data_IF_916953307519
#
_entry.id   IF_916953307519
#
_cell.length_a   1.000
_cell.length_b   1.000
_cell.length_c   1.000
_cell.angle_alpha   90.00
_cell.angle_beta   90.00
_cell.angle_gamma   90.00
#
_symmetry.space_group_name_H-M   'P 1'
#
loop_
_entity.id
_entity.type
_entity.pdbx_description
1 polymer ?
#
# COMPACT_ATOMS: atom_id res chain seq x y z
N UNK A 1 22.45 -8.84 7.25
CA UNK A 1 21.60 -7.65 7.39
C UNK A 1 20.65 -8.17 7.06
N UNK A 2 18.91 -8.36 7.61
CA UNK A 2 18.17 -8.36 6.62
C UNK A 2 17.72 -7.79 5.38
N UNK A 3 17.08 -7.86 4.38
CA UNK A 3 16.96 -7.01 3.65
C UNK A 3 15.11 -7.35 3.21
N UNK A 4 14.96 -5.93 2.62
CA UNK A 4 13.10 -5.35 2.43
C UNK A 4 13.54 -5.41 0.72
N UNK A 5 12.67 -5.75 -0.01
CA UNK A 5 12.50 -5.28 -1.47
C UNK A 5 10.95 -4.64 -1.76
N UNK A 6 11.55 -3.35 -2.10
CA UNK A 6 9.79 -2.27 -2.38
C UNK A 6 9.75 -1.67 -3.03
N UNK A 7 8.44 -1.71 -3.98
CA UNK A 7 7.91 -1.28 -5.06
C UNK A 7 7.60 0.33 -4.87
N UNK A 8 7.70 0.99 -5.36
CA UNK A 8 7.23 2.86 -5.78
C UNK A 8 7.88 3.17 -4.39
N UNK A 9 9.34 2.75 -3.81
CA UNK A 9 10.04 3.48 -2.60
C UNK A 9 10.31 5.13 -3.32
N UNK A 10 10.56 5.54 -4.37
CA UNK A 10 10.63 6.88 -4.94
C UNK A 10 10.42 8.18 -4.20
N UNK A 11 8.81 7.56 -3.33
CA UNK A 11 7.94 8.81 -2.90
C UNK A 11 6.69 8.21 -2.31
N UNK A 12 6.22 8.75 -1.42
CA UNK A 12 4.95 8.68 -0.63
C UNK A 12 4.84 7.85 0.20
N UNK A 13 3.93 6.38 0.38
CA UNK A 13 4.14 5.63 1.21
C UNK A 13 5.27 4.30 0.88
N UNK A 14 5.53 4.32 -0.43
CA UNK A 14 6.86 3.57 -0.96
C UNK A 14 7.85 4.30 0.05
N UNK A 15 8.09 5.09 -0.05
CA UNK A 15 9.95 5.62 0.78
C UNK A 15 9.29 6.05 2.24
N UNK A 16 8.13 6.24 2.49
CA UNK A 16 7.67 6.16 4.10
C UNK A 16 8.33 4.74 4.62
N UNK A 17 8.14 3.97 4.37
CA UNK A 17 8.39 2.34 4.56
C UNK A 17 9.41 2.23 4.27
N UNK A 18 10.51 2.37 3.36
CA UNK A 18 12.23 2.65 2.76
C UNK A 18 12.56 2.98 4.15
N UNK A 19 11.95 4.01 4.59
CA UNK A 19 13.08 5.06 5.58
C UNK A 19 12.56 4.29 7.05
N UNK A 20 10.75 3.40 6.91
CA UNK A 20 10.92 2.99 8.52
C UNK A 20 11.92 1.70 8.37
N UNK A 21 12.15 0.88 7.32
CA UNK A 21 13.12 -0.09 7.15
C UNK A 21 14.21 0.04 7.39
N UNK A 22 14.75 0.96 6.82
CA UNK A 22 16.03 1.51 7.41
C UNK A 22 16.54 1.67 8.30
N UNK A 23 15.50 2.29 9.30
CA UNK A 23 15.94 2.79 10.87
C UNK A 23 15.68 1.94 11.90
N UNK A 24 15.09 0.76 11.56
CA UNK A 24 14.93 -0.48 12.18
C UNK A 24 16.10 -1.23 11.44
N UNK A 25 17.09 -1.14 10.81
CA UNK A 25 18.17 -1.85 10.69
C UNK A 25 17.91 -3.21 9.48
N UNK A 26 17.51 -2.49 8.66
CA UNK A 26 16.80 -3.74 7.47
C UNK A 26 17.00 -3.21 6.10
N UNK A 27 18.51 -3.48 5.47
CA UNK A 27 18.31 -3.40 4.03
C UNK A 27 17.52 -3.30 3.32
N UNK A 28 17.29 -2.20 2.18
CA UNK A 28 16.32 -1.96 1.24
C UNK A 28 16.71 -1.78 -0.05
N UNK A 29 16.33 -2.90 -0.82
CA UNK A 29 16.51 -2.39 -2.02
C UNK A 29 14.94 -1.70 -2.82
N UNK A 30 15.35 -0.48 -3.22
CA UNK A 30 13.85 0.11 -3.37
C UNK A 30 13.94 0.77 -5.29
N UNK A 31 12.61 0.13 -5.93
CA UNK A 31 12.22 0.02 -6.91
C UNK A 31 11.25 1.10 -7.59
N UNK A 32 11.70 1.50 -8.47
CA UNK A 32 10.97 2.69 -9.17
C UNK A 32 11.71 3.44 -10.58
N UNK A 33 10.32 3.90 -11.47
CA UNK A 33 10.86 3.88 -12.72
C UNK A 33 11.67 5.19 -12.83
N UNK A 34 11.38 6.24 -12.25
CA UNK A 34 12.14 7.79 -12.06
C UNK A 34 13.29 7.41 -11.59
N UNK A 35 14.67 7.46 -12.31
CA UNK A 35 15.83 7.49 -11.81
C UNK A 35 16.44 8.11 -10.75
N UNK A 36 15.86 9.91 -11.05
CA UNK A 36 16.74 10.41 -10.12
C UNK A 36 15.47 11.26 -9.12
N UNK A 37 14.49 10.84 -8.89
CA UNK A 37 13.49 10.44 -7.61
C UNK A 37 13.67 9.55 -7.07
N UNK A 38 14.47 8.31 -7.12
CA UNK A 38 14.88 7.67 -6.61
C UNK A 38 16.24 7.65 -5.95
N UNK A 39 17.16 8.17 -6.95
CA UNK A 39 18.27 8.91 -5.66
C UNK A 39 18.17 9.55 -4.90
N UNK A 40 17.68 10.39 -5.58
CA UNK A 40 17.21 11.49 -3.99
C UNK A 40 16.29 10.96 -2.90
N UNK A 41 15.68 9.69 -3.28
CA UNK A 41 14.80 9.18 -1.70
C UNK A 41 16.52 8.17 -1.24
N UNK A 42 17.25 7.66 -1.68
CA UNK A 42 18.46 7.45 -1.52
C UNK A 42 19.06 8.25 -0.46
N UNK A 43 19.68 9.40 -1.56
CA UNK A 43 20.22 10.64 -0.60
C UNK A 43 20.20 10.87 0.42
N UNK A 44 18.28 10.76 0.69
CA UNK A 44 17.40 11.64 1.75
C UNK A 44 17.67 10.54 2.77
N UNK A 45 18.02 9.46 2.13
CA UNK A 45 17.89 7.91 3.73
C UNK A 45 19.75 7.45 3.81
N UNK A 46 20.51 8.74 3.82
CA UNK A 46 21.70 8.19 3.68
C UNK A 46 22.43 8.17 5.40
N UNK A 47 21.39 8.83 5.99
CA UNK A 47 22.24 8.63 7.34
C UNK A 47 21.49 7.86 8.12
N UNK A 48 20.90 6.85 7.73
CA UNK A 48 20.01 5.65 8.45
C UNK A 48 20.94 4.68 8.97
N UNK A 49 20.21 3.74 9.50
CA UNK A 49 20.91 2.78 10.41
C UNK A 49 21.60 1.55 9.18
N UNK A 50 20.87 1.11 8.04
CA UNK A 50 21.02 0.74 6.96
C UNK A 50 21.38 0.89 5.32
N UNK A 51 21.78 0.43 4.60
CA UNK A 51 21.66 0.96 3.22
C UNK A 51 20.60 0.64 2.56
N UNK A 52 20.09 1.73 1.79
CA UNK A 52 19.40 2.17 0.60
C UNK A 52 20.19 1.78 -1.03
N UNK A 53 19.77 1.00 -1.60
CA UNK A 53 19.98 0.37 -2.80
C UNK A 53 19.03 0.80 -4.13
N UNK A 54 19.03 1.90 -4.72
CA UNK A 54 18.29 2.39 -5.74
C UNK A 54 18.23 0.77 -7.38
N UNK A 55 17.39 1.00 -7.78
CA UNK A 55 16.92 -0.04 -8.83
C UNK A 55 16.14 0.53 -9.00
N UNK A 56 16.65 1.39 -10.63
CA UNK A 56 16.00 1.98 -11.73
C UNK A 56 14.82 1.21 -12.58
N UNK A 57 13.77 0.70 -12.28
CA UNK A 57 13.46 -0.13 -13.30
C UNK A 57 12.00 -0.05 -13.51
N UNK A 58 11.05 -0.54 -14.65
CA UNK A 58 9.69 -0.57 -14.67
C UNK A 58 9.39 -2.01 -14.19
N UNK A 59 8.60 -2.02 -12.99
CA UNK A 59 7.89 -3.11 -12.77
C UNK A 59 7.26 -4.03 -12.93
N UNK A 60 6.69 -3.51 -14.50
CA UNK A 60 5.49 -4.37 -15.20
C UNK A 60 6.76 -5.42 -16.48
N UNK A 61 8.00 -4.64 -16.65
CA UNK A 61 9.32 -5.19 -17.63
C UNK A 61 9.15 -6.68 -17.16
N UNK A 62 9.14 -7.79 -17.98
CA UNK A 62 9.39 -9.17 -17.74
C UNK A 62 10.81 -9.50 -17.17
N UNK A 63 11.49 -8.92 -17.45
CA UNK A 63 13.15 -9.63 -16.49
C UNK A 63 13.24 -8.49 -15.30
N UNK A 64 12.37 -7.67 -14.73
CA UNK A 64 12.74 -6.85 -13.65
C UNK A 64 12.37 -7.51 -12.29
N UNK A 65 10.93 -8.13 -11.88
CA UNK A 65 11.22 -8.96 -10.96
C UNK A 65 12.38 -10.03 -10.56
N UNK A 66 13.60 -10.51 -11.78
CA UNK A 66 13.54 -11.19 -11.44
C UNK A 66 14.96 -11.06 -10.64
N UNK A 67 15.48 -9.41 -11.62
CA UNK A 67 16.80 -8.51 -11.28
C UNK A 67 16.64 -8.06 -10.18
N UNK A 68 15.52 -7.41 -9.87
CA UNK A 68 14.86 -7.03 -8.57
C UNK A 68 15.50 -8.07 -7.35
N UNK A 69 14.91 -9.30 -7.63
CA UNK A 69 15.46 -10.15 -6.23
C UNK A 69 17.32 -10.83 -6.29
N UNK A 70 17.37 -10.46 -7.37
CA UNK A 70 18.81 -10.79 -7.45
C UNK A 70 19.67 -9.51 -6.91
N UNK A 71 19.68 -8.29 -7.24
CA UNK A 71 20.02 -7.37 -6.86
C UNK A 71 20.43 -7.51 -5.11
N UNK A 72 18.92 -7.80 -4.89
CA UNK A 72 18.58 -7.91 -3.13
C UNK A 72 19.97 -8.88 -2.61
N UNK A 73 20.10 -10.40 -3.29
CA UNK A 73 20.92 -11.42 -3.11
C UNK A 73 22.24 -10.47 -3.42
N UNK A 74 22.81 -9.91 -4.14
CA UNK A 74 24.15 -9.84 -4.34
C UNK A 74 24.52 -8.62 -3.81
N UNK A 75 23.29 -7.77 -3.15
CA UNK A 75 24.29 -6.96 -2.21
C UNK A 75 24.05 -7.31 -1.01
N UNK A 76 23.10 -8.28 0.24
CA UNK A 76 23.20 -8.36 1.33
C UNK A 76 23.53 -9.82 1.48
N UNK A 77 23.40 -11.23 0.42
CA UNK A 77 23.47 -12.21 0.47
C UNK A 77 21.95 -13.16 0.77
N UNK A 78 20.62 -12.25 1.18
CA UNK A 78 19.49 -12.61 1.82
C UNK A 78 18.34 -11.61 1.15
N UNK A 79 17.05 -11.75 1.23
CA UNK A 79 15.92 -11.47 1.04
C UNK A 79 15.16 -11.80 2.07
N UNK A 80 14.09 -11.32 2.75
CA UNK A 80 13.78 -11.32 4.21
C UNK A 80 11.72 -10.49 3.46
N UNK A 81 11.93 -9.40 3.55
CA UNK A 81 10.89 -8.87 3.02
C UNK A 81 10.57 -8.65 1.83
N UNK A 82 9.09 -8.77 1.08
CA UNK A 82 9.01 -8.04 -0.16
C UNK A 82 7.67 -6.79 0.39
N UNK A 83 7.60 -6.24 -0.23
CA UNK A 83 6.89 -4.82 0.24
C UNK A 83 5.83 -4.18 -1.52
N UNK A 84 4.74 -4.74 -2.27
CA UNK A 84 4.40 -5.18 -3.16
C UNK A 84 3.32 -2.85 -2.82
N UNK A 85 4.06 -2.08 -2.95
CA UNK A 85 3.43 -0.78 -2.87
C UNK A 85 3.22 -0.62 -3.80
N UNK A 86 4.19 -0.18 -5.76
CA UNK A 86 3.91 0.51 -6.58
C UNK A 86 2.58 0.30 -7.17
N UNK A 87 1.97 1.79 -7.42
CA UNK A 87 0.57 1.67 -8.04
C UNK A 87 0.06 2.87 -8.91
N UNK A 88 -0.85 2.95 -9.53
CA UNK A 88 -1.02 4.88 -9.85
C UNK A 88 -2.52 5.17 -9.63
N UNK A 89 -2.99 6.55 -9.96
CA UNK A 89 -4.09 6.86 -9.43
C UNK A 89 -5.13 7.01 -10.66
N UNK A 90 -5.92 7.85 -10.38
CA UNK A 90 -6.80 8.37 -11.56
C UNK A 90 -7.64 7.46 -12.16
N UNK A 91 -7.93 6.32 -11.40
CA UNK A 91 -9.25 5.46 -11.86
C UNK A 91 -10.53 6.11 -12.58
N UNK A 92 -11.02 5.03 -13.82
CA UNK A 92 -12.34 5.96 -14.42
C UNK A 92 -13.63 5.01 -13.39
N UNK A 93 -14.80 5.31 -14.30
CA UNK A 93 -16.06 4.42 -14.43
C UNK A 93 -15.76 3.44 -15.06
N UNK A 94 -16.61 2.43 -14.86
CA UNK A 94 -16.23 0.96 -15.85
C UNK A 94 -16.52 1.34 -17.15
N UNK A 95 -17.38 2.44 -17.93
CA UNK A 95 -17.81 2.27 -18.66
C UNK A 95 -17.15 3.49 -19.84
N UNK A 96 -15.75 4.30 -19.19
CA UNK A 96 -14.79 5.20 -19.75
C UNK A 96 -13.77 4.46 -19.77
N UNK A 97 -13.47 3.19 -18.61
CA UNK A 97 -12.05 2.58 -19.02
C UNK A 97 -12.29 1.82 -20.30
N UNK A 98 -10.94 2.32 -20.98
CA UNK A 98 -10.73 1.37 -21.53
C UNK A 98 -9.28 -0.03 -21.67
N UNK A 99 -9.36 -0.84 -22.75
CA UNK A 99 -8.72 -1.60 -22.52
C UNK A 99 -7.03 -1.98 -22.06
N UNK A 100 -6.68 -0.77 -22.62
CA UNK A 100 -5.18 -0.16 -22.12
C UNK A 100 -5.30 0.23 -20.89
N UNK A 101 -6.00 1.48 -20.52
CA UNK A 101 -6.45 1.91 -18.76
C UNK A 101 -6.15 0.24 -17.92
N UNK A 102 -7.20 -0.45 -18.13
CA UNK A 102 -7.39 -1.86 -17.84
C UNK A 102 -6.38 -2.67 -17.68
N UNK A 103 -5.79 -2.91 -18.58
CA UNK A 103 -4.37 -3.58 -18.78
C UNK A 103 -3.20 -2.83 -17.97
N UNK A 104 -3.45 -1.89 -17.82
CA UNK A 104 -2.34 -0.95 -17.40
C UNK A 104 -2.31 -1.20 -15.63
N UNK A 105 -3.91 -1.16 -15.09
CA UNK A 105 -4.34 -1.54 -13.91
C UNK A 105 -3.40 -2.27 -13.11
N UNK A 106 -4.06 -3.99 -13.71
CA UNK A 106 -3.96 -4.76 -13.71
C UNK A 106 -2.49 -5.45 -13.61
N UNK A 107 -1.98 -5.02 -14.70
CA UNK A 107 -0.56 -4.89 -14.91
C UNK A 107 0.51 -4.78 -13.57
N UNK A 108 0.05 -3.21 -13.33
CA UNK A 108 0.86 -2.82 -12.43
C UNK A 108 0.64 -3.12 -11.05
N UNK A 109 -0.33 -3.44 -10.81
CA UNK A 109 -1.43 -3.88 -9.32
C UNK A 109 -1.57 -5.17 -9.17
N UNK A 110 -1.57 -5.86 -9.95
CA UNK A 110 -1.82 -7.34 -9.58
C UNK A 110 -0.71 -8.17 -10.49
N UNK A 111 -0.22 -8.20 -11.51
CA UNK A 111 0.30 -9.52 -11.98
C UNK A 111 1.60 -8.73 -11.80
N UNK A 112 1.70 -7.51 -11.86
CA UNK A 112 3.66 -7.20 -11.03
C UNK A 112 4.30 -7.86 -9.49
N UNK A 113 3.07 -7.60 -9.00
CA UNK A 113 3.22 -8.02 -7.72
C UNK A 113 3.19 -9.39 -7.66
N UNK A 114 2.42 -10.37 -8.39
CA UNK A 114 2.37 -11.79 -8.52
C UNK A 114 3.68 -12.41 -8.83
N UNK A 115 4.04 -11.85 -10.19
CA UNK A 115 5.55 -11.74 -10.80
C UNK A 115 6.77 -11.66 -9.68
N UNK A 116 6.69 -10.99 -8.52
CA UNK A 116 7.78 -10.59 -7.72
C UNK A 116 7.28 -11.50 -6.73
N UNK A 117 6.32 -11.32 -6.10
CA UNK A 117 6.26 -12.87 -5.49
C UNK A 117 6.79 -13.84 -5.43
N UNK A 118 6.52 -14.61 -6.76
CA UNK A 118 6.88 -15.55 -7.49
C UNK A 118 8.29 -16.07 -7.31
N UNK A 119 9.18 -14.79 -7.72
CA UNK A 119 10.36 -14.25 -7.71
C UNK A 119 11.13 -14.61 -6.28
N UNK A 120 10.48 -13.62 -5.15
CA UNK A 120 10.92 -13.95 -4.31
C UNK A 120 10.88 -14.94 -3.10
N UNK A 121 10.01 -15.82 -3.71
CA UNK A 121 9.35 -17.21 -2.86
C UNK A 121 10.74 -18.11 -2.81
N UNK A 122 11.29 -18.19 -4.17
CA UNK A 122 12.72 -18.89 -4.64
C UNK A 122 13.94 -18.50 -4.07
N UNK A 123 13.94 -17.23 -3.29
CA UNK A 123 15.00 -16.01 -2.59
C UNK A 123 14.74 -16.04 -1.28
N UNK A 124 13.53 -16.41 -0.51
CA UNK A 124 13.29 -16.48 0.42
C UNK A 124 14.25 -18.32 1.69
N UNK A 125 14.45 -16.88 2.77
CA UNK A 125 14.91 -18.34 3.35
C UNK A 125 13.92 -18.83 4.56
N UNK A 126 14.30 -19.23 5.49
CA UNK A 126 13.11 -20.20 6.58
C UNK A 126 12.40 -19.27 6.84
N UNK A 127 12.10 -17.70 7.06
CA UNK A 127 11.05 -17.14 7.56
C UNK A 127 11.50 -15.78 6.66
N UNK A 128 10.00 -15.38 6.24
CA UNK A 128 10.14 -14.02 5.47
C UNK A 128 8.93 -13.46 5.62
N UNK A 129 8.55 -12.19 4.92
CA UNK A 129 7.38 -11.68 4.67
C UNK A 129 7.44 -10.99 3.70
N UNK A 130 5.85 -10.98 3.01
CA UNK A 130 5.07 -9.97 1.87
C UNK A 130 3.99 -9.04 2.55
N UNK A 131 4.18 -7.87 2.61
CA UNK A 131 2.87 -6.88 2.68
C UNK A 131 2.72 -6.49 1.39
N UNK A 132 1.08 -6.58 0.90
CA UNK A 132 0.45 -5.69 -0.30
C UNK A 132 -0.08 -4.45 0.19
N UNK A 133 0.82 -3.71 -0.46
CA UNK A 133 -0.29 -2.34 -0.44
C UNK A 133 -1.62 -2.22 -1.38
N UNK A 134 -2.97 -2.38 -0.65
CA UNK A 134 -3.80 -2.53 -1.25
C UNK A 134 -5.03 -1.30 -0.90
N UNK A 135 -5.98 -1.32 -1.16
CA UNK A 135 -6.85 -0.05 -0.62
C UNK A 135 -8.48 -0.31 -0.33
N UNK A 136 -8.66 0.72 0.28
CA UNK A 136 -10.01 0.60 0.94
C UNK A 136 -10.71 0.36 -0.20
N UNK A 137 -10.91 0.83 -1.11
CA UNK A 137 -11.55 0.34 -2.54
C UNK A 137 -11.44 -0.98 -2.79
N UNK A 138 -10.40 -2.00 -2.37
CA UNK A 138 -10.91 -3.49 -2.42
C UNK A 138 -11.52 -4.18 -1.44
N UNK A 139 -12.08 -3.10 -0.34
CA UNK A 139 -13.01 -3.61 0.74
C UNK A 139 -14.54 -2.97 0.68
N UNK A 140 -14.89 -1.88 0.22
CA UNK A 140 -15.83 -1.55 -0.15
C UNK A 140 -16.08 -0.57 -1.55
N UNK A 141 -17.60 -0.73 -1.93
CA UNK A 141 -17.26 0.38 -3.29
C UNK A 141 -17.10 1.23 -3.43
N UNK A 142 -16.49 2.39 -4.49
CA UNK A 142 -15.89 3.66 -4.46
C UNK A 142 -16.28 3.76 -6.18
N UNK A 143 -16.95 5.33 -5.35
CA UNK A 143 -16.97 5.57 -7.18
C UNK A 143 -16.09 6.03 -8.45
N UNK A 144 -16.03 5.84 -9.32
CA UNK A 144 -15.27 6.24 -10.11
C UNK A 144 -13.65 5.07 -10.31
N UNK A 145 -13.75 3.73 -9.79
CA UNK A 145 -12.48 2.86 -9.03
C UNK A 145 -12.75 1.36 -9.99
N UNK A 146 -13.41 1.36 -11.39
CA UNK A 146 -13.18 -0.11 -11.89
C UNK A 146 -12.17 -1.04 -11.72
N UNK A 147 -11.62 -0.69 -12.78
CA UNK A 147 -10.40 -1.61 -12.99
C UNK A 147 -9.01 -1.43 -11.70
N UNK A 148 -9.00 -0.33 -10.89
CA UNK A 148 -8.70 0.00 -9.36
C UNK A 148 -8.80 -1.10 -8.42
N UNK A 149 -9.85 -0.87 -8.08
CA UNK A 149 -10.62 -2.05 -7.27
C UNK A 149 -10.99 -3.56 -7.63
N UNK A 150 -10.94 -3.65 -8.77
CA UNK A 150 -10.31 -4.80 -9.15
C UNK A 150 -9.16 -5.34 -9.33
N UNK A 151 -8.08 -4.17 -9.86
CA UNK A 151 -6.67 -4.94 -8.96
C UNK A 151 -6.37 -5.18 -7.39
N UNK A 152 -6.99 -4.41 -7.06
CA UNK A 152 -6.73 -4.66 -5.54
C UNK A 152 -7.36 -5.57 -4.65
N UNK A 153 -8.87 -5.57 -5.00
CA UNK A 153 -9.24 -6.97 -4.86
C UNK A 153 -8.69 -8.28 -5.23
N UNK A 154 -8.22 -8.07 -6.05
CA UNK A 154 -7.10 -9.69 -6.47
C UNK A 154 -6.16 -9.75 -5.95
N UNK A 155 -5.59 -8.30 -5.76
CA UNK A 155 -4.29 -8.48 -4.68
C UNK A 155 -4.78 -8.94 -3.21
N UNK A 156 -5.76 -8.38 -2.45
CA UNK A 156 -6.46 -9.04 -1.47
C UNK A 156 -6.50 -10.99 -1.26
N UNK A 157 -6.79 -11.12 -2.76
CA UNK A 157 -6.80 -12.80 -3.17
C UNK A 157 -5.97 -13.65 -3.03
N UNK A 158 -4.35 -12.95 -3.94
CA UNK A 158 -3.41 -13.55 -3.67
C UNK A 158 -3.05 -13.56 -2.40
N UNK A 159 -3.14 -12.25 -1.50
CA UNK A 159 -2.47 -12.65 -0.61
C UNK A 159 -3.24 -13.53 0.85
N UNK A 160 -4.40 -13.54 0.64
CA UNK A 160 -5.17 -14.72 1.33
C UNK A 160 -4.21 -16.21 0.73
N UNK A 161 -4.36 -16.07 -0.94
CA UNK A 161 -3.47 -17.50 -1.33
C UNK A 161 -2.51 -17.72 -0.72
N UNK A 162 -1.43 -16.96 -0.62
CA UNK A 162 -0.14 -17.18 -0.20
C UNK A 162 0.03 -17.28 1.11
N UNK A 163 -0.65 -16.87 1.74
CA UNK A 163 -1.09 -17.18 3.25
C UNK A 163 -0.87 -18.44 3.65
N UNK A 164 -1.96 -19.17 2.65
CA UNK A 164 -2.67 -20.58 2.87
C UNK A 164 -1.55 -21.94 2.43
N UNK A 165 -0.90 -21.01 1.32
CA UNK A 165 0.01 -21.80 0.49
C UNK A 165 1.41 -21.75 1.38
N UNK A 166 1.78 -21.05 1.72
CA UNK A 166 3.35 -20.93 2.39
C UNK A 166 3.72 -20.39 4.00
N UNK A 167 2.40 -20.73 4.48
CA UNK A 167 2.27 -20.41 6.00
C UNK A 167 2.96 -21.65 6.73
N UNK A 168 3.10 -23.09 6.31
CA UNK A 168 3.70 -23.69 6.77
C UNK A 168 5.39 -23.71 6.50
N UNK A 169 5.65 -23.13 5.44
CA UNK A 169 6.95 -22.59 4.98
C UNK A 169 7.84 -21.49 5.76
N UNK A 170 7.08 -21.00 6.77
CA UNK A 170 7.37 -20.22 7.62
C UNK A 170 7.26 -18.35 7.08
N UNK A 171 6.52 -18.40 5.84
CA UNK A 171 6.49 -17.17 4.71
C UNK A 171 5.04 -16.83 5.05
N UNK A 172 4.63 -15.15 6.13
CA UNK A 172 3.72 -14.39 6.22
C UNK A 172 3.34 -13.33 5.17
N UNK A 173 2.12 -13.69 4.45
CA UNK A 173 1.43 -13.14 3.54
C UNK A 173 0.54 -11.61 4.16
N UNK A 174 0.32 -10.73 4.36
CA UNK A 174 -0.49 -10.20 4.78
C UNK A 174 -0.51 -8.77 4.27
N UNK A 175 -1.86 -7.92 3.74
CA UNK A 175 -2.20 -6.77 3.02
C UNK A 175 -2.59 -5.76 3.63
N UNK A 176 -1.87 -4.03 3.60
CA UNK A 176 -2.82 -2.90 4.34
C UNK A 176 -3.67 -2.41 2.86
N UNK A 177 -4.54 -1.87 3.83
CA UNK A 177 -5.70 -1.21 2.90
C UNK A 177 -5.66 0.29 3.82
N UNK A 178 -5.44 1.12 2.63
CA UNK A 178 -5.09 2.20 3.39
C UNK A 178 -6.56 3.31 2.84
N UNK A 179 -6.82 4.28 3.41
CA UNK A 179 -7.94 5.26 3.29
C UNK A 179 -7.25 6.15 2.32
N UNK A 180 -7.77 7.49 2.44
CA UNK A 180 -6.61 8.82 1.43
C UNK A 180 -6.13 9.32 2.31
N UNK A 181 -4.54 9.03 1.81
CA UNK A 181 -3.31 10.04 2.12
C UNK A 181 -2.91 10.99 1.73
N UNK A 182 -2.27 12.09 1.80
CA UNK A 182 -1.92 12.98 0.99
C UNK A 182 -0.33 12.31 0.19
N UNK A 183 -0.57 12.55 -0.62
CA UNK A 183 0.77 11.57 -1.56
C UNK A 183 0.48 12.13 -3.13
N UNK A 184 1.78 12.87 -3.93
CA UNK A 184 1.60 13.03 -5.04
C UNK A 184 0.53 12.32 -5.75
N UNK A 185 0.51 11.36 -6.06
CA UNK A 185 -0.70 10.39 -6.31
C UNK A 185 -2.34 11.16 -5.83
N UNK A 186 -2.31 11.32 -4.62
CA UNK A 186 -3.84 11.88 -4.22
C UNK A 186 -3.95 13.66 -4.07
N UNK A 187 -2.64 14.39 -4.38
CA UNK A 187 -2.53 15.50 -3.36
C UNK A 187 -3.79 16.30 -4.83
N UNK A 188 -3.70 16.46 -5.80
CA UNK A 188 -4.69 17.00 -6.58
C UNK A 188 -6.21 16.80 -6.52
N UNK A 189 -6.36 16.06 -5.83
CA UNK A 189 -8.08 15.89 -5.26
C UNK A 189 -8.57 16.11 -3.84
N UNK A 190 -7.27 16.21 -2.78
CA UNK A 190 -7.43 16.90 -1.72
C UNK A 190 -8.00 18.33 -1.60
N UNK A 191 -8.13 18.81 -2.87
CA UNK A 191 -9.18 20.37 -2.55
C UNK A 191 -10.35 20.51 -3.32
N UNK A 192 -10.59 19.15 -4.00
CA UNK A 192 -11.75 19.14 -4.31
C UNK A 192 -12.65 18.60 -3.22
N UNK A 193 -14.32 19.55 -3.41
CA UNK A 193 -15.02 19.32 -1.62
C UNK A 193 -15.53 18.22 -1.78
N UNK A 194 -16.04 17.89 -3.10
CA UNK A 194 -16.68 16.64 -3.13
C UNK A 194 -16.04 15.53 -2.73
N UNK A 195 -14.72 15.20 -3.20
CA UNK A 195 -13.66 14.50 -2.85
C UNK A 195 -13.22 14.43 -1.12
N UNK A 196 -13.34 15.60 -0.44
CA UNK A 196 -12.75 15.96 0.61
C UNK A 196 -14.24 15.45 1.49
N UNK A 197 -15.55 15.95 1.28
CA UNK A 197 -16.72 14.88 1.97
C UNK A 197 -16.84 13.82 2.12
N UNK A 198 -16.27 13.08 0.69
CA UNK A 198 -16.59 11.58 0.75
C UNK A 198 -15.49 11.03 1.21
N UNK A 199 -14.60 11.48 1.43
CA UNK A 199 -12.85 10.89 2.17
C UNK A 199 -12.72 11.28 3.76
N UNK A 200 -12.96 12.64 3.87
CA UNK A 200 -12.57 13.83 4.81
C UNK A 200 -13.51 13.20 6.28
N UNK A 201 -14.73 14.08 5.48
CA UNK A 201 -15.89 13.83 6.75
C UNK A 201 -16.48 12.69 6.95
N UNK A 202 -16.12 11.67 6.39
CA UNK A 202 -16.50 10.49 6.89
C UNK A 202 -15.72 9.34 7.70
N UNK A 203 -14.78 10.68 7.81
CA UNK A 203 -12.97 9.68 8.85
C UNK A 203 -13.27 10.25 10.00
N UNK A 204 -13.85 8.97 11.04
CA UNK A 204 -13.87 9.18 12.31
C UNK A 204 -12.90 10.08 13.05
N UNK A 205 -11.62 9.56 12.76
CA UNK A 205 -9.88 9.73 12.87
C UNK A 205 -10.04 11.56 12.51
N UNK A 206 -11.16 11.99 12.13
CA UNK A 206 -11.15 13.52 12.42
C UNK A 206 -9.75 14.41 11.60
N UNK A 207 -8.53 13.76 10.63
CA UNK A 207 -7.73 13.75 10.10
C UNK A 207 -7.48 12.84 9.12
N UNK A 208 -6.48 14.15 7.92
CA UNK A 208 -5.96 12.75 6.71
C UNK A 208 -5.19 12.14 7.27
N UNK A 209 -5.13 10.62 7.02
CA UNK A 209 -3.83 9.68 7.08
C UNK A 209 -3.05 10.53 6.58
N UNK A 210 -1.73 9.78 7.37
CA UNK A 210 -0.18 10.03 7.11
C UNK A 210 0.58 9.32 6.36
N UNK A 211 1.89 9.20 5.64
CA UNK A 211 2.79 7.86 4.48
C UNK A 211 3.58 7.34 5.84
N UNK A 212 3.34 7.69 7.18
CA UNK A 212 3.62 7.21 8.22
C UNK A 212 3.07 6.03 8.66
N UNK A 213 1.62 6.81 9.28
CA UNK A 213 0.43 5.69 9.42
C UNK A 213 0.35 4.24 9.10
N UNK A 214 0.73 4.21 7.30
CA UNK A 214 0.55 3.28 6.89
C UNK A 214 2.35 2.85 6.78
N UNK A 215 3.12 3.50 6.66
CA UNK A 215 4.78 2.38 7.03
C UNK A 215 4.55 1.75 8.38
N UNK A 216 4.37 2.38 9.31
CA UNK A 216 4.23 2.04 10.85
C UNK A 216 3.51 0.22 10.30
N UNK A 217 2.50 0.13 9.88
CA UNK A 217 1.52 -0.65 10.06
C UNK A 217 2.14 -1.47 8.62
N UNK A 218 2.68 -1.57 7.49
CA UNK A 218 3.72 -2.18 6.88
C UNK A 218 4.88 -2.86 7.52
N UNK A 219 5.02 -1.98 8.71
CA UNK A 219 6.28 -2.26 9.55
C UNK A 219 6.27 -3.71 10.29
N UNK A 220 4.87 -3.23 11.15
CA UNK A 220 4.80 -4.16 12.00
C UNK A 220 3.95 -6.01 11.06
N UNK A 221 3.37 -5.63 10.33
CA UNK A 221 2.94 -6.56 9.60
C UNK A 221 4.35 -7.69 9.11
N UNK A 222 5.48 -6.82 8.63
CA UNK A 222 6.78 -7.14 8.23
C UNK A 222 7.45 -7.72 9.82
N UNK A 223 7.73 -7.54 10.53
CA UNK A 223 8.12 -7.67 12.24
C UNK A 223 7.60 -8.80 13.03
N UNK A 224 8.64 -9.45 13.81
CA UNK A 224 7.91 -10.45 14.55
C UNK A 224 7.03 -10.02 15.60
N UNK A 225 6.50 -8.93 15.83
CA UNK A 225 5.38 -8.63 16.66
C UNK A 225 4.11 -9.27 15.78
N UNK A 226 4.20 -9.09 14.72
CA UNK A 226 2.88 -9.89 13.72
C UNK A 226 3.19 -11.45 13.79
N UNK A 227 3.80 -12.34 14.26
CA UNK A 227 4.27 -13.58 14.07
C UNK A 227 3.31 -14.43 13.58
N UNK A 228 2.08 -14.19 14.30
CA UNK A 228 0.77 -14.71 14.73
C UNK A 228 -0.11 -14.21 13.25
N UNK A 229 -0.04 -13.12 13.14
CA UNK A 229 -0.92 -12.80 11.85
C UNK A 229 -0.63 -13.12 10.43
N UNK A 230 -1.36 -14.07 9.79
CA UNK A 230 -1.12 -14.26 8.57
C UNK A 230 -2.42 -14.34 7.39
N UNK A 231 -2.71 -13.58 6.23
CA UNK A 231 -3.93 -13.83 5.11
C UNK A 231 -4.56 -12.48 6.03
N UNK A 232 -4.20 -11.69 6.44
CA UNK A 232 -5.08 -10.41 6.56
C UNK A 232 -4.88 -9.51 6.13
N UNK A 233 -6.19 -8.74 5.76
CA UNK A 233 -6.11 -7.40 5.19
C UNK A 233 -6.37 -5.91 6.00
N UNK A 234 -5.58 -5.24 7.09
CA UNK A 234 -5.68 -4.53 7.68
C UNK A 234 -5.79 -3.24 7.02
N UNK A 235 -7.09 -2.60 7.76
CA UNK A 235 -7.18 -1.39 6.75
C UNK A 235 -6.70 -0.37 7.90
N UNK A 236 -6.22 0.76 7.27
CA UNK A 236 -5.57 1.76 7.81
C UNK A 236 -5.90 2.94 7.63
N UNK A 237 -7.19 3.35 7.73
CA UNK A 237 -8.40 4.12 7.14
C UNK A 237 -8.80 5.10 8.02
N UNK A 238 -8.77 5.46 9.41
CA UNK A 238 -8.82 6.36 10.74
C UNK A 238 -10.56 5.64 10.94
N UNK A 239 -10.85 4.73 10.38
CA UNK A 239 -12.21 3.82 10.78
C UNK A 239 -13.35 4.07 9.48
N UNK A 240 -12.40 5.00 8.10
CA UNK A 240 -13.53 5.31 7.01
C UNK A 240 -14.32 4.37 6.59
N UNK A 241 -13.61 2.99 6.57
CA UNK A 241 -14.18 1.18 5.83
C UNK A 241 -15.56 0.87 7.21
N UNK A 242 -15.01 1.22 8.59
CA UNK A 242 -15.17 0.45 9.80
C UNK A 242 -16.84 0.80 10.37
N UNK A 243 -16.80 2.23 10.12
CA UNK A 243 -17.91 2.71 10.74
C UNK A 243 -19.19 4.05 9.76
N UNK A 244 -20.27 4.15 10.11
CA UNK A 244 -20.96 5.29 9.66
C UNK A 244 -20.82 6.15 10.35
N UNK A 245 -20.15 7.32 9.64
CA UNK A 245 -20.03 8.90 10.37
C UNK A 245 -19.53 9.78 9.49
N UNK A 246 -20.31 10.48 9.96
CA UNK A 246 -20.65 12.33 9.41
C UNK A 246 -19.76 12.83 10.41
N UNK A 247 -18.51 13.87 10.86
CA UNK A 247 -18.44 14.98 10.91
C UNK A 247 -19.47 15.70 11.70
N UNK A 248 -19.50 16.91 12.49
CA UNK A 248 -20.04 17.70 13.13
C UNK A 248 -20.40 18.93 12.08
N UNK A 249 -19.30 19.23 11.31
CA UNK A 249 -19.59 20.40 10.33
C UNK A 249 -19.84 19.39 8.76
N UNK A 250 -20.12 18.38 8.25
CA UNK A 250 -20.81 18.08 7.31
C UNK A 250 -22.49 17.55 8.28
N UNK A 251 -22.23 17.86 9.28
CA UNK A 251 -24.12 17.50 9.82
C UNK A 251 -24.54 18.73 9.73
N UNK A 252 -23.80 20.01 9.66
CA UNK A 252 -24.31 21.40 10.15
C UNK A 252 -24.11 22.24 8.65
N UNK A 253 -23.83 21.35 7.65
CA UNK A 253 -24.04 22.02 6.12
C UNK A 253 -25.31 22.25 6.04
N UNK A 254 -25.68 23.89 6.25
CA UNK A 254 -26.80 24.53 5.38
C UNK A 254 -27.86 23.61 4.74
N UNK A 255 -28.93 22.95 5.24
CA UNK A 255 -29.74 22.54 4.42
C UNK A 255 -30.89 23.10 6.10
N UNK A 256 -31.49 23.57 5.97
CA UNK A 256 -32.38 24.19 6.61
C UNK A 256 -33.26 22.78 7.88
N UNK A 257 -32.85 22.14 7.80
CA UNK A 257 -33.17 20.67 8.11
C UNK A 257 -32.02 20.74 9.73
N UNK A 258 -33.15 21.15 11.35
CA UNK A 258 -32.18 21.25 12.29
C UNK A 258 -31.74 19.17 12.13
N UNK A 259 -30.33 19.63 12.87
CA UNK A 259 -29.86 18.39 13.34
C UNK A 259 -31.24 17.54 14.17
N UNK A 260 -31.19 16.14 13.85
CA UNK A 260 -31.61 15.06 13.87
C UNK A 260 -31.36 14.91 15.12
N UNK A 261 -32.11 15.34 16.98
CA UNK A 261 -31.83 15.22 17.84
C UNK A 261 -32.00 13.11 17.77
N UNK A 262 -30.14 12.78 18.00
CA UNK A 262 -30.46 11.62 18.31
C UNK A 262 -30.19 11.23 19.49
N UNK A 263 -30.97 12.18 20.91
CA UNK A 263 -30.24 12.13 22.34
C UNK A 263 -31.77 10.99 22.65
N UNK A 264 -32.64 11.08 21.69
CA UNK A 264 -34.11 10.33 22.20
C UNK A 264 -34.58 9.63 22.35
N UNK A 265 -33.36 8.54 21.23
CA UNK A 265 -33.56 7.09 20.70
C UNK A 265 -33.51 6.29 21.80
N UNK A 266 -33.77 6.40 23.25
CA UNK A 266 -33.50 5.30 24.30
C UNK A 266 -34.87 4.93 24.76
N UNK A 267 -35.50 4.20 24.15
CA UNK A 267 -36.48 3.19 24.49
C UNK A 267 -36.54 1.76 24.17
#
# INVERSE_FOLDING_TARGET
MRTALITGASSGIGLATARKFLEEGVAVVGVSRDRAKLDAAADSCADLSAPFFPFAADITADETPARAVKLALEETGRLDHLVNNAGVGSPQPVHSTDDEMLDQFLDLMLRAPFRLAREALAAFGDTATIVNVSSTYALVGGLRGGAYSAAKAGLNGLTLHMAAQYGSSGIRSNAVAPGVIPTPMTEHRLEVEAFRRMNYDMTPSARWGTVQDVAEAIWFLSSPASGWINGQVLAVDGGWTSTKFLTESALSSDRDDQPADWSHSGR
#
